data_IF_517537644516
#
_entry.id   IF_517537644516
#
_cell.length_a   1.000
_cell.length_b   1.000
_cell.length_c   1.000
_cell.angle_alpha   90.00
_cell.angle_beta   90.00
_cell.angle_gamma   90.00
#
_symmetry.space_group_name_H-M   'P 1'
#
loop_
_entity.id
_entity.type
_entity.pdbx_description
1 polymer ?
#
# COMPACT_ATOMS: atom_id res chain seq x y z
N UNK A 1 2.01 40.50 -34.41
CA UNK A 1 3.41 41.47 -33.51
C UNK A 1 2.91 41.18 -32.49
N UNK A 2 3.96 40.53 -31.39
CA UNK A 2 4.23 40.47 -30.52
C UNK A 2 4.44 41.59 -29.25
N UNK A 3 3.95 41.24 -28.44
CA UNK A 3 4.30 42.06 -26.94
C UNK A 3 3.86 41.05 -25.65
N UNK A 4 4.81 40.00 -25.41
CA UNK A 4 4.79 39.43 -23.98
C UNK A 4 5.69 40.87 -23.31
N UNK A 5 4.93 40.30 -21.48
CA UNK A 5 5.69 41.25 -20.77
C UNK A 5 6.09 40.32 -19.62
N UNK A 6 7.10 40.02 -19.27
CA UNK A 6 7.68 39.16 -18.40
C UNK A 6 7.00 39.48 -16.99
N UNK A 7 7.26 39.37 -15.76
CA UNK A 7 8.15 39.00 -14.46
C UNK A 7 8.44 38.27 -13.48
N UNK A 8 9.93 38.59 -12.85
CA UNK A 8 10.48 37.93 -12.17
C UNK A 8 10.34 36.77 -11.22
N UNK A 9 10.68 35.71 -10.79
CA UNK A 9 10.60 34.88 -9.15
C UNK A 9 11.47 34.15 -9.28
N UNK A 10 12.42 34.50 -8.54
CA UNK A 10 13.38 34.16 -8.36
C UNK A 10 13.45 33.35 -6.92
N UNK A 11 14.08 32.31 -6.62
CA UNK A 11 14.35 31.62 -5.55
C UNK A 11 15.41 30.73 -5.23
N UNK A 12 16.08 31.61 -4.18
CA UNK A 12 17.76 30.49 -3.86
C UNK A 12 17.86 29.16 -3.66
N UNK A 13 18.69 28.74 -4.42
CA UNK A 13 19.54 27.57 -3.12
C UNK A 13 19.47 28.03 -1.91
N UNK A 14 19.88 26.92 -0.81
CA UNK A 14 20.49 27.10 0.15
C UNK A 14 21.15 25.74 -0.33
N UNK A 15 22.38 26.00 0.44
CA UNK A 15 23.42 24.48 0.36
C UNK A 15 24.34 24.64 2.07
N UNK A 16 24.11 23.35 2.21
CA UNK A 16 25.12 22.69 3.14
C UNK A 16 25.41 23.57 4.96
N UNK A 17 25.55 23.03 5.56
CA UNK A 17 26.82 22.31 6.29
C UNK A 17 26.84 20.91 6.99
N UNK A 18 27.92 20.50 7.19
CA UNK A 18 27.96 18.99 7.98
C UNK A 18 28.76 19.08 9.35
N UNK A 19 28.99 18.13 9.42
CA UNK A 19 29.40 17.83 11.09
C UNK A 19 28.94 17.90 12.55
N UNK A 20 29.30 16.57 13.24
CA UNK A 20 29.02 16.90 14.72
C UNK A 20 28.82 15.06 15.62
N UNK A 21 29.56 14.37 15.29
CA UNK A 21 29.81 13.36 16.01
C UNK A 21 30.24 12.92 17.78
N UNK A 22 29.75 11.84 17.87
CA UNK A 22 30.38 11.60 19.00
C UNK A 22 29.49 12.17 20.39
N UNK A 23 29.13 10.75 21.81
CA UNK A 23 29.21 10.52 22.43
C UNK A 23 28.17 10.78 23.49
N UNK A 24 27.79 9.84 24.22
CA UNK A 24 27.21 9.99 25.57
C UNK A 24 26.06 9.12 26.04
N UNK A 25 26.20 7.73 26.56
CA UNK A 25 25.05 7.12 26.80
C UNK A 25 25.22 7.21 27.73
N UNK A 26 24.16 7.36 28.95
CA UNK A 26 24.30 7.41 30.53
C UNK A 26 22.88 6.94 30.56
N UNK A 27 22.42 5.90 31.07
CA UNK A 27 21.56 5.39 31.67
C UNK A 27 22.14 5.36 33.51
N UNK A 28 20.82 5.51 34.21
CA UNK A 28 21.17 5.44 35.25
C UNK A 28 19.76 5.23 35.84
N UNK A 29 19.16 4.42 35.87
CA UNK A 29 18.22 4.20 36.60
C UNK A 29 18.94 3.73 38.31
N UNK A 30 18.26 3.97 39.35
CA UNK A 30 18.28 3.33 40.86
C UNK A 30 18.01 4.11 41.98
N UNK A 31 16.44 4.30 42.64
CA UNK A 31 16.11 4.85 43.42
C UNK A 31 16.24 3.26 44.37
N UNK A 32 16.28 3.56 45.77
CA UNK A 32 17.63 2.59 46.88
C UNK A 32 16.18 2.82 48.34
N UNK A 33 16.05 1.17 48.63
CA UNK A 33 16.06 1.00 50.07
C UNK A 33 15.99 -0.61 51.01
N UNK A 34 16.51 -1.26 51.87
CA UNK A 34 17.33 -1.48 51.97
C UNK A 34 16.34 -3.12 52.95
N UNK A 35 17.64 -4.41 53.12
CA UNK A 35 17.76 -4.86 54.23
C UNK A 35 18.06 -6.61 54.07
N UNK A 36 19.75 -6.51 54.30
CA UNK A 36 20.07 -7.84 54.57
C UNK A 36 20.37 -8.44 56.32
N UNK A 37 20.57 -9.39 56.24
CA UNK A 37 21.50 -9.79 56.14
C UNK A 37 22.01 -11.83 56.75
N UNK A 38 22.87 -12.32 56.99
CA UNK A 38 24.15 -12.96 56.02
C UNK A 38 24.25 -14.48 55.87
N UNK A 39 25.49 -14.93 55.26
CA UNK A 39 26.13 -16.08 55.54
C UNK A 39 26.25 -16.93 54.08
N UNK A 40 27.67 -17.15 53.54
CA UNK A 40 28.81 -16.79 53.63
C UNK A 40 29.79 -17.64 52.45
N UNK A 41 30.62 -16.80 51.71
CA UNK A 41 31.57 -17.69 51.03
C UNK A 41 31.82 -17.44 49.84
N UNK A 42 32.74 -16.85 49.51
CA UNK A 42 33.49 -16.59 47.58
C UNK A 42 34.07 -17.67 47.67
N UNK A 43 34.99 -17.58 46.46
CA UNK A 43 34.76 -18.58 45.05
C UNK A 43 36.85 -19.18 44.46
N UNK A 44 36.83 -18.80 42.95
CA UNK A 44 36.28 -20.07 42.54
C UNK A 44 38.22 -20.10 41.81
N UNK A 45 38.41 -21.34 40.72
CA UNK A 45 38.81 -21.18 39.87
C UNK A 45 38.71 -21.35 38.47
N UNK A 46 39.11 -20.42 37.74
CA UNK A 46 39.22 -20.07 36.29
C UNK A 46 39.23 -21.73 35.36
N UNK A 47 38.14 -21.95 34.11
CA UNK A 47 37.79 -21.03 32.96
C UNK A 47 38.39 -22.02 31.82
N UNK A 48 37.72 -21.33 31.16
CA UNK A 48 38.36 -22.32 29.61
C UNK A 48 36.82 -22.62 28.98
N UNK A 49 35.64 -21.60 28.33
CA UNK A 49 36.06 -20.62 26.92
C UNK A 49 35.96 -21.40 25.97
N UNK A 50 35.86 -21.83 24.48
CA UNK A 50 34.17 -21.38 24.15
C UNK A 50 33.26 -22.54 23.85
N UNK A 51 32.13 -22.49 22.76
CA UNK A 51 32.36 -22.04 21.48
C UNK A 51 30.62 -22.26 21.27
N UNK A 52 30.20 -21.25 20.38
CA UNK A 52 29.14 -20.60 19.66
C UNK A 52 28.88 -20.99 18.94
N UNK A 53 27.95 -21.92 18.19
CA UNK A 53 27.69 -22.37 17.14
C UNK A 53 26.77 -22.06 16.55
N UNK A 54 27.32 -21.43 15.05
CA UNK A 54 26.88 -20.30 14.06
C UNK A 54 25.35 -21.23 13.42
N UNK A 55 24.02 -20.62 13.18
CA UNK A 55 22.76 -21.10 12.61
C UNK A 55 22.90 -21.19 11.50
N UNK A 56 22.87 -22.29 10.72
CA UNK A 56 22.87 -22.80 9.24
C UNK A 56 22.04 -21.54 8.59
N UNK A 57 22.25 -21.10 6.96
CA UNK A 57 21.61 -20.24 6.34
C UNK A 57 20.90 -21.11 5.43
N UNK A 58 19.76 -20.31 4.94
CA UNK A 58 18.65 -21.42 3.75
C UNK A 58 18.68 -22.96 3.11
N UNK A 59 17.68 -23.18 2.68
CA UNK A 59 17.78 -24.05 1.40
C UNK A 59 18.09 -23.88 0.25
N UNK A 60 19.30 -24.90 -0.01
CA UNK A 60 19.55 -24.75 -1.18
C UNK A 60 18.56 -25.32 -2.38
N UNK A 61 18.51 -24.88 -3.88
CA UNK A 61 18.04 -25.10 -4.96
C UNK A 61 17.96 -26.89 -5.17
N UNK A 62 16.98 -27.70 -4.64
CA UNK A 62 17.32 -29.23 -4.83
C UNK A 62 16.92 -29.66 -6.41
N UNK A 63 18.41 -30.29 -7.41
CA UNK A 63 18.85 -30.59 -8.21
C UNK A 63 17.96 -31.32 -8.65
N UNK A 64 17.43 -31.47 -10.65
CA UNK A 64 16.31 -32.33 -10.99
C UNK A 64 17.27 -33.86 -10.67
N UNK A 65 15.98 -34.69 -10.68
CA UNK A 65 16.40 -36.53 -10.11
C UNK A 65 17.68 -36.64 -11.08
N UNK A 66 18.04 -36.28 -12.47
CA UNK A 66 18.69 -36.93 -13.35
C UNK A 66 20.05 -36.87 -13.32
N UNK A 67 20.35 -35.84 -12.18
CA UNK A 67 21.87 -35.91 -12.38
C UNK A 67 22.16 -36.85 -10.82
N UNK A 68 22.88 -37.55 -10.60
CA UNK A 68 23.13 -38.42 -9.23
C UNK A 68 24.34 -37.32 -9.19
N UNK A 69 24.83 -37.29 -7.75
CA UNK A 69 26.42 -36.70 -7.26
C UNK A 69 26.58 -34.92 -7.49
N UNK A 70 26.22 -34.09 -7.02
CA UNK A 70 26.42 -32.81 -7.34
C UNK A 70 27.34 -32.74 -5.69
N UNK A 71 28.79 -32.36 -5.92
CA UNK A 71 29.71 -31.59 -4.79
C UNK A 71 29.78 -30.09 -5.13
N UNK A 72 29.11 -29.59 -4.03
CA UNK A 72 29.92 -28.15 -3.66
C UNK A 72 31.07 -27.97 -3.17
N UNK A 73 31.83 -26.67 -4.46
CA UNK A 73 33.44 -26.58 -4.08
C UNK A 73 33.07 -25.12 -3.77
N UNK A 74 34.11 -24.71 -2.77
CA UNK A 74 34.50 -23.20 -2.87
C UNK A 74 35.09 -22.50 -4.24
N UNK A 75 34.63 -21.59 -4.49
CA UNK A 75 35.28 -20.71 -5.20
C UNK A 75 36.67 -19.72 -4.46
N UNK A 76 37.32 -19.28 -5.81
CA UNK A 76 38.42 -18.04 -5.09
C UNK A 76 37.80 -17.18 -4.08
N UNK A 77 36.50 -16.66 -4.53
CA UNK A 77 36.27 -15.54 -3.47
C UNK A 77 34.79 -16.40 -2.30
N UNK A 78 34.85 -17.40 -1.98
CA UNK A 78 34.51 -18.20 -0.93
C UNK A 78 33.25 -18.72 -1.15
N UNK A 79 32.73 -18.72 -2.08
CA UNK A 79 31.12 -18.94 -2.39
C UNK A 79 31.05 -20.56 -2.73
N UNK A 80 30.16 -21.48 -2.36
CA UNK A 80 29.76 -22.61 -2.95
C UNK A 80 29.37 -22.83 -4.23
N UNK A 81 30.07 -23.43 -5.59
CA UNK A 81 29.50 -23.74 -6.35
C UNK A 81 29.75 -24.78 -6.87
N UNK A 82 27.91 -25.55 -7.46
CA UNK A 82 27.94 -27.28 -7.23
C UNK A 82 28.50 -28.15 -8.60
N UNK A 83 29.30 -28.39 -8.32
CA UNK A 83 30.10 -29.07 -9.15
C UNK A 83 29.61 -30.81 -9.64
N UNK A 84 29.51 -30.70 -10.33
CA UNK A 84 28.96 -32.47 -10.78
C UNK A 84 30.21 -33.19 -10.89
N UNK A 85 30.35 -34.52 -9.96
CA UNK A 85 30.86 -35.44 -9.89
C UNK A 85 31.04 -36.56 -10.44
N UNK A 86 32.28 -36.71 -11.11
CA UNK A 86 32.04 -37.77 -12.57
C UNK A 86 31.38 -37.91 -13.79
N UNK A 87 31.16 -36.29 -13.79
CA UNK A 87 30.83 -35.86 -15.20
C UNK A 87 31.81 -35.39 -16.21
N UNK A 88 31.89 -35.49 -17.52
CA UNK A 88 32.89 -35.30 -18.42
C UNK A 88 32.52 -33.72 -18.33
N UNK A 89 33.51 -33.03 -19.01
CA UNK A 89 33.65 -31.15 -18.94
C UNK A 89 32.23 -31.14 -19.49
N UNK A 90 31.69 -31.72 -20.95
CA UNK A 90 30.40 -31.10 -21.55
C UNK A 90 29.49 -31.07 -20.83
N UNK A 91 29.22 -32.44 -20.10
CA UNK A 91 28.57 -32.68 -19.42
C UNK A 91 27.96 -31.52 -18.61
N UNK A 92 29.35 -30.93 -17.64
CA UNK A 92 28.92 -29.37 -16.79
C UNK A 92 28.57 -28.50 -17.88
N UNK A 93 29.51 -28.18 -18.96
CA UNK A 93 28.75 -26.70 -19.65
C UNK A 93 27.25 -27.70 -19.96
N UNK A 94 26.62 -28.50 -20.30
CA UNK A 94 25.49 -28.70 -20.77
C UNK A 94 24.49 -28.34 -19.10
N UNK A 95 25.22 -29.08 -17.86
CA UNK A 95 24.59 -28.29 -16.50
C UNK A 95 24.72 -26.99 -16.61
N UNK A 96 25.61 -26.05 -16.54
CA UNK A 96 25.59 -24.57 -16.69
C UNK A 96 24.52 -23.71 -17.23
N UNK A 97 24.96 -24.24 -18.63
CA UNK A 97 23.64 -24.02 -19.53
C UNK A 97 22.45 -24.36 -19.63
N UNK A 98 22.29 -25.30 -18.85
CA UNK A 98 20.94 -25.55 -18.07
C UNK A 98 19.96 -24.60 -16.90
N UNK A 99 21.48 -24.49 -16.82
CA UNK A 99 21.14 -23.43 -15.09
C UNK A 99 20.54 -22.03 -15.26
N UNK A 100 21.54 -21.46 -16.70
CA UNK A 100 21.63 -20.42 -17.14
C UNK A 100 19.80 -19.87 -18.25
N UNK A 101 19.92 -21.17 -18.99
CA UNK A 101 18.43 -21.30 -19.43
C UNK A 101 17.41 -21.32 -18.53
N UNK A 102 16.92 -22.53 -17.55
CA UNK A 102 16.29 -22.19 -16.59
C UNK A 102 16.11 -21.06 -16.01
N UNK A 103 16.93 -20.37 -15.78
CA UNK A 103 16.57 -18.78 -15.25
C UNK A 103 16.21 -17.58 -16.44
N UNK A 104 16.53 -18.18 -17.99
CA UNK A 104 16.06 -16.98 -18.19
C UNK A 104 14.83 -17.26 -19.08
N UNK A 105 14.37 -18.57 -18.98
CA UNK A 105 13.06 -19.36 -19.91
C UNK A 105 11.92 -18.90 -19.18
N UNK A 106 11.82 -18.20 -18.22
CA UNK A 106 10.92 -17.19 -17.43
C UNK A 106 10.23 -15.71 -17.65
N UNK A 107 10.24 -15.72 -19.11
CA UNK A 107 10.07 -14.70 -20.20
C UNK A 107 7.86 -14.46 -19.71
N UNK A 108 7.87 -13.61 -18.63
CA UNK A 108 6.47 -13.59 -17.79
C UNK A 108 5.22 -14.04 -19.15
N UNK A 109 4.53 -15.08 -19.39
CA UNK A 109 3.87 -15.44 -20.06
C UNK A 109 2.51 -14.58 -20.42
N UNK A 110 2.35 -13.56 -19.57
CA UNK A 110 1.12 -12.21 -19.29
C UNK A 110 1.96 -11.28 -18.85
N UNK A 111 1.27 -10.05 -19.71
CA UNK A 111 0.85 -9.24 -18.64
C UNK A 111 0.35 -8.09 -18.47
N UNK A 112 -0.34 -7.60 -17.59
CA UNK A 112 -1.27 -6.63 -17.19
C UNK A 112 -0.82 -5.18 -17.32
N UNK A 113 -1.77 -4.78 -18.85
CA UNK A 113 -1.19 -2.82 -19.02
C UNK A 113 -1.89 -2.34 -18.05
N UNK A 114 -2.94 -2.64 -17.46
CA UNK A 114 -4.24 -1.66 -17.14
C UNK A 114 -4.98 -1.86 -16.08
N UNK A 115 -5.44 -1.31 -15.17
CA UNK A 115 -6.07 -1.60 -14.23
C UNK A 115 -7.08 -0.14 -14.08
N UNK A 116 -7.80 0.14 -14.44
CA UNK A 116 -9.08 0.92 -13.97
C UNK A 116 -10.38 0.90 -13.23
N UNK A 117 -10.37 1.27 -11.99
CA UNK A 117 -11.38 0.92 -10.76
C UNK A 117 -12.34 2.30 -11.02
N UNK A 118 -13.99 1.41 -11.31
CA UNK A 118 -14.62 3.08 -11.47
C UNK A 118 -15.91 2.70 -10.45
N UNK A 119 -16.32 3.33 -9.54
CA UNK A 119 -17.49 3.09 -8.95
C UNK A 119 -17.92 3.54 -7.89
N UNK A 120 -19.34 3.40 -7.59
CA UNK A 120 -19.30 4.18 -6.19
C UNK A 120 -19.38 3.68 -4.56
N UNK A 121 -19.62 4.50 -3.44
CA UNK A 121 -19.53 3.98 -2.32
C UNK A 121 -21.07 4.01 -1.68
N UNK A 122 -21.53 3.41 -1.15
CA UNK A 122 -22.98 3.33 -0.07
C UNK A 122 -22.92 2.07 0.70
N UNK A 123 -23.53 2.53 2.40
CA UNK A 123 -23.99 1.76 3.03
C UNK A 123 -22.52 1.10 3.19
N UNK A 124 -22.51 -0.40 3.55
CA UNK A 124 -21.34 -1.34 3.50
C UNK A 124 -20.69 -1.87 2.90
N UNK A 125 -20.97 -1.37 1.66
CA UNK A 125 -20.36 -2.07 0.25
C UNK A 125 -20.09 -0.45 -1.02
N UNK A 126 -19.14 -0.76 -1.21
CA UNK A 126 -18.20 -0.18 -2.69
C UNK A 126 -18.82 -1.13 -3.55
N UNK A 127 -19.44 -0.27 -4.79
CA UNK A 127 -19.84 -0.77 -5.97
C UNK A 127 -18.81 -0.82 -6.94
N UNK A 128 -17.98 -1.66 -7.74
CA UNK A 128 -17.08 -1.20 -8.13
C UNK A 128 -16.77 -2.21 -9.38
N UNK A 129 -16.70 -0.98 -10.44
CA UNK A 129 -16.23 -1.92 -12.02
C UNK A 129 -15.02 -1.50 -12.16
N UNK A 130 -14.12 -3.06 -12.47
CA UNK A 130 -13.10 -3.08 -12.81
C UNK A 130 -13.11 -3.14 -14.31
N UNK A 131 -12.16 -2.74 -15.26
CA UNK A 131 -11.47 -2.98 -16.61
C UNK A 131 -10.28 -3.64 -16.50
N UNK A 132 -9.98 -4.20 -16.64
CA UNK A 132 -8.52 -4.76 -16.73
C UNK A 132 -8.13 -5.19 -18.41
N UNK A 133 -6.63 -4.79 -18.52
CA UNK A 133 -5.89 -5.06 -19.91
C UNK A 133 -5.16 -6.05 -19.78
N UNK A 134 -5.01 -7.29 -20.01
CA UNK A 134 -4.32 -8.18 -20.38
C UNK A 134 -3.77 -8.79 -21.50
N UNK A 135 -2.37 -8.84 -21.38
CA UNK A 135 -1.76 -9.58 -22.85
C UNK A 135 -1.39 -10.74 -22.51
N UNK A 136 -1.85 -11.56 -23.19
CA UNK A 136 -1.12 -13.22 -23.29
C UNK A 136 -0.19 -13.56 -24.44
N UNK A 137 0.81 -14.25 -24.12
CA UNK A 137 1.99 -14.24 -24.83
C UNK A 137 1.49 -15.91 -25.43
N UNK A 138 1.36 -16.51 -24.71
CA UNK A 138 1.32 -17.90 -25.54
C UNK A 138 0.03 -18.52 -25.91
N UNK A 139 0.25 -18.88 -27.08
CA UNK A 139 -1.12 -19.09 -27.64
C UNK A 139 -1.22 -20.51 -27.45
N UNK A 140 -0.52 -21.63 -27.05
CA UNK A 140 -1.19 -23.01 -27.54
C UNK A 140 -1.36 -23.96 -25.92
N UNK A 141 -1.45 -22.85 -24.69
CA UNK A 141 -1.52 -23.67 -23.76
C UNK A 141 -2.92 -22.35 -22.74
N UNK A 142 -2.99 -22.87 -22.11
CA UNK A 142 -4.04 -22.20 -20.97
C UNK A 142 -3.08 -21.67 -19.86
N UNK A 143 -3.25 -20.06 -19.95
CA UNK A 143 -2.74 -19.49 -18.49
C UNK A 143 -3.36 -19.26 -17.86
N UNK A 144 -2.66 -19.41 -16.49
CA UNK A 144 -3.57 -18.91 -15.62
C UNK A 144 -2.58 -17.61 -14.85
N UNK A 145 -3.49 -16.18 -14.84
CA UNK A 145 -3.41 -15.06 -14.14
C UNK A 145 -4.02 -14.85 -13.09
N UNK A 146 -3.35 -14.27 -11.43
CA UNK A 146 -3.97 -14.08 -10.84
C UNK A 146 -4.62 -12.18 -10.39
N UNK A 147 -5.33 -12.31 -10.59
CA UNK A 147 -5.95 -11.37 -10.53
C UNK A 147 -5.58 -10.50 -8.78
N UNK A 148 -5.77 -10.97 -7.94
CA UNK A 148 -5.41 -10.67 -6.62
C UNK A 148 -6.61 -10.14 -5.98
N UNK A 149 -8.01 -9.81 -6.96
CA UNK A 149 -8.91 -9.30 -6.03
C UNK A 149 -9.85 -10.47 -5.28
N UNK A 150 -8.90 -10.85 -3.72
CA UNK A 150 -9.35 -11.66 -3.01
C UNK A 150 -10.38 -11.13 -1.98
N UNK A 151 -10.74 -9.75 -1.32
CA UNK A 151 -11.63 -9.29 -1.24
C UNK A 151 -12.91 -9.28 -1.90
N UNK A 152 -12.66 -8.71 -3.09
CA UNK A 152 -14.20 -8.43 -3.53
C UNK A 152 -15.17 -9.70 -3.96
N UNK A 153 -16.61 -9.67 -3.74
CA UNK A 153 -17.17 -10.89 -4.39
C UNK A 153 -17.44 -10.08 -5.93
N UNK A 154 -16.99 -10.89 -6.83
CA UNK A 154 -17.62 -11.30 -8.01
C UNK A 154 -19.31 -11.43 -8.15
N UNK A 155 -19.46 -10.35 -8.78
CA UNK A 155 -21.00 -10.22 -9.05
C UNK A 155 -21.31 -10.39 -11.00
N UNK A 156 -20.78 -10.03 -11.64
CA UNK A 156 -20.42 -10.16 -13.20
C UNK A 156 -19.49 -10.13 -13.78
N UNK A 157 -19.42 -10.70 -15.01
CA UNK A 157 -18.09 -10.79 -15.87
C UNK A 157 -18.27 -10.47 -17.41
N UNK A 158 -17.78 -9.65 -18.18
CA UNK A 158 -17.85 -9.37 -19.28
C UNK A 158 -16.52 -9.37 -19.92
N UNK A 159 -16.33 -9.87 -20.94
CA UNK A 159 -15.08 -9.94 -21.31
C UNK A 159 -14.58 -10.08 -23.14
N UNK A 160 -13.76 -9.30 -23.90
CA UNK A 160 -13.68 -9.07 -25.05
C UNK A 160 -12.05 -9.22 -25.56
N UNK A 161 -11.65 -10.30 -26.05
CA UNK A 161 -10.42 -11.12 -26.62
C UNK A 161 -10.38 -12.07 -28.01
N UNK A 162 -9.20 -12.59 -28.57
CA UNK A 162 -9.28 -13.57 -29.44
C UNK A 162 -9.32 -14.81 -29.10
N UNK A 163 -10.06 -15.09 -28.02
CA UNK A 163 -9.52 -16.34 -27.29
C UNK A 163 -11.05 -16.30 -26.24
N UNK A 164 -11.29 -17.19 -24.84
CA UNK A 164 -11.91 -17.20 -23.92
C UNK A 164 -11.50 -17.12 -22.62
N UNK A 165 -11.74 -16.76 -21.79
CA UNK A 165 -11.56 -16.66 -20.08
C UNK A 165 -12.71 -16.96 -19.35
N UNK A 166 -12.13 -17.04 -17.70
CA UNK A 166 -13.03 -17.30 -17.17
C UNK A 166 -12.47 -17.24 -15.69
N UNK A 167 -13.40 -17.04 -14.62
CA UNK A 167 -12.92 -17.49 -13.39
C UNK A 167 -12.56 -18.70 -13.49
N UNK A 168 -11.10 -19.30 -12.57
CA UNK A 168 -10.81 -20.64 -12.25
C UNK A 168 -11.06 -21.20 -10.53
N UNK A 169 -10.36 -20.54 -9.65
CA UNK A 169 -10.51 -20.50 -8.64
C UNK A 169 -10.55 -19.21 -7.49
N UNK A 170 -11.12 -19.12 -6.46
CA UNK A 170 -10.64 -18.07 -5.34
C UNK A 170 -9.79 -18.54 -4.64
N UNK A 171 -8.44 -18.28 -4.23
CA UNK A 171 -7.70 -18.37 -3.21
C UNK A 171 -7.19 -17.81 -2.41
N UNK A 172 -7.03 -17.98 -0.98
CA UNK A 172 -6.89 -17.26 0.27
C UNK A 172 -5.71 -16.57 0.46
N UNK A 173 -4.28 -16.66 -0.60
CA UNK A 173 -3.32 -16.71 -0.77
C UNK A 173 -2.97 -15.91 -2.03
N UNK A 174 -3.52 -15.97 -3.24
CA UNK A 174 -3.22 -15.51 -4.81
C UNK A 174 -4.62 -14.70 -4.87
N UNK A 175 -5.52 -14.60 -4.56
CA UNK A 175 -6.99 -13.79 -4.63
C UNK A 175 -7.81 -14.77 -5.70
N UNK A 176 -8.38 -13.72 -6.82
CA UNK A 176 -9.03 -14.45 -7.67
C UNK A 176 -7.87 -14.69 -8.61
N UNK A 177 -8.08 -16.04 -9.08
CA UNK A 177 -7.37 -16.89 -10.54
C UNK A 177 -7.86 -17.22 -11.55
N UNK A 178 -7.33 -16.07 -12.70
CA UNK A 178 -8.12 -16.51 -13.59
C UNK A 178 -7.88 -17.08 -14.83
N UNK A 179 -8.43 -18.53 -16.18
CA UNK A 179 -7.35 -18.79 -16.71
C UNK A 179 -8.08 -18.04 -18.55
N UNK A 180 -7.07 -18.47 -19.12
CA UNK A 180 -7.21 -17.82 -20.73
C UNK A 180 -6.57 -18.60 -21.32
N UNK A 181 -7.47 -18.66 -22.53
CA UNK A 181 -6.77 -19.59 -23.68
C UNK A 181 -6.90 -18.55 -24.99
N UNK A 182 -5.73 -18.58 -25.95
CA UNK A 182 -5.81 -17.97 -27.13
C UNK A 182 -4.63 -16.57 -26.72
N UNK A 183 -3.34 -16.49 -27.39
CA UNK A 183 -2.52 -15.15 -27.56
C UNK A 183 -3.31 -14.61 -28.02
N UNK A 184 -2.53 -12.86 -27.52
CA UNK A 184 -3.38 -11.37 -27.89
C UNK A 184 -3.49 -10.84 -26.54
N UNK A 185 -4.27 -9.69 -27.07
CA UNK A 185 -5.09 -8.61 -25.97
C UNK A 185 -6.53 -9.23 -25.55
N UNK A 186 -6.25 -9.22 -24.04
CA UNK A 186 -7.81 -9.31 -23.28
C UNK A 186 -8.09 -7.98 -22.59
N UNK A 187 -9.57 -7.85 -22.88
CA UNK A 187 -10.33 -6.65 -22.07
C UNK A 187 -11.36 -7.65 -20.74
N UNK A 188 -10.82 -7.46 -20.12
CA UNK A 188 -11.73 -8.18 -18.59
C UNK A 188 -12.56 -6.87 -17.81
N UNK A 189 -13.93 -6.89 -18.12
CA UNK A 189 -14.74 -5.94 -16.99
C UNK A 189 -15.39 -6.54 -16.19
N UNK A 190 -15.16 -6.68 -14.72
CA UNK A 190 -15.77 -7.63 -13.35
C UNK A 190 -16.37 -6.17 -12.91
N UNK A 191 -17.68 -6.34 -12.53
CA UNK A 191 -18.52 -5.82 -11.10
C UNK A 191 -18.59 -6.26 -10.14
N UNK A 192 -17.90 -5.55 -9.18
CA UNK A 192 -17.31 -6.16 -7.67
C UNK A 192 -18.16 -5.62 -6.81
N UNK A 193 -18.34 -6.32 -5.54
CA UNK A 193 -18.71 -5.47 -4.27
C UNK A 193 -17.48 -6.06 -3.49
N UNK A 194 -17.28 -4.53 -2.87
CA UNK A 194 -16.25 -4.71 -2.18
C UNK A 194 -16.15 -4.15 -0.45
N UNK A 195 -16.18 -4.95 0.60
CA UNK A 195 -17.00 -4.57 1.88
C UNK A 195 -15.87 -2.83 2.10
N UNK A 196 -16.97 -1.95 2.67
CA UNK A 196 -16.26 -1.15 3.23
C UNK A 196 -16.44 -0.72 4.85
N UNK A 197 -15.00 -0.61 5.43
CA UNK A 197 -14.51 -1.28 6.74
C UNK A 197 -14.99 0.34 7.70
N UNK A 198 -16.06 0.04 8.46
CA UNK A 198 -16.42 1.24 9.33
C UNK A 198 -15.92 1.02 11.00
N UNK A 199 -14.55 0.74 11.43
CA UNK A 199 -14.03 0.45 12.89
C UNK A 199 -14.56 1.49 13.57
N UNK A 200 -14.21 2.80 12.88
CA UNK A 200 -14.67 4.13 13.89
C UNK A 200 -15.52 4.91 12.94
N UNK A 201 -16.13 5.15 13.29
CA UNK A 201 -17.48 6.12 12.65
C UNK A 201 -17.19 7.65 13.16
N UNK A 202 -16.97 8.42 12.24
CA UNK A 202 -17.79 8.10 10.80
C UNK A 202 -16.39 7.81 9.68
N UNK A 203 -15.27 7.13 10.13
CA UNK A 203 -14.03 6.92 8.99
C UNK A 203 -14.30 5.65 8.20
N UNK A 204 -14.38 5.57 7.22
CA UNK A 204 -14.75 4.39 6.08
C UNK A 204 -13.30 3.40 5.57
N UNK A 205 -12.99 2.88 5.35
CA UNK A 205 -12.05 2.11 4.67
C UNK A 205 -12.12 1.01 3.58
N UNK A 206 -11.58 1.56 2.23
CA UNK A 206 -11.65 -0.12 1.25
C UNK A 206 -10.03 -0.76 1.49
N UNK A 207 -10.10 -1.91 1.21
CA UNK A 207 -8.88 -2.64 1.25
C UNK A 207 -9.24 -3.64 -0.08
N UNK A 208 -8.51 -3.35 -0.43
CA UNK A 208 -8.26 -4.42 -2.28
C UNK A 208 -6.79 -4.85 -2.19
N UNK A 209 -6.71 -6.08 -2.94
CA UNK A 209 -5.52 -6.47 -3.42
C UNK A 209 -5.56 -6.40 -4.57
N UNK A 210 -4.46 -6.49 -5.15
CA UNK A 210 -4.99 -5.29 -6.84
C UNK A 210 -3.54 -6.45 -7.81
N UNK A 211 -3.64 -7.03 -8.99
CA UNK A 211 -2.57 -7.39 -9.41
C UNK A 211 -1.80 -6.29 -9.71
N UNK A 212 -0.33 -7.12 -10.34
CA UNK A 212 0.63 -6.07 -10.59
C UNK A 212 0.04 -5.78 -12.29
N UNK A 213 -0.02 -4.38 -12.41
CA UNK A 213 -0.33 -3.41 -13.53
C UNK A 213 0.69 -2.95 -13.40
N UNK A 214 0.98 -2.19 -15.40
CA UNK A 214 2.00 -0.86 -15.79
C UNK A 214 1.19 0.32 -15.21
N UNK A 215 -0.38 0.47 -15.44
CA UNK A 215 -0.98 1.46 -15.10
C UNK A 215 -2.74 1.09 -14.32
N UNK A 216 -3.00 1.93 -12.83
CA UNK A 216 -3.82 1.68 -12.43
C UNK A 216 -4.19 2.62 -11.80
N UNK A 217 -5.56 2.94 -11.78
CA UNK A 217 -6.41 4.04 -11.56
C UNK A 217 -7.63 3.62 -10.61
N UNK A 218 -8.42 4.67 -9.83
CA UNK A 218 -9.81 4.33 -9.48
C UNK A 218 -9.98 6.18 -9.50
N UNK A 219 -11.54 5.65 -9.62
CA UNK A 219 -12.32 7.20 -9.68
C UNK A 219 -13.63 6.57 -8.63
N UNK A 220 -13.46 6.86 -7.74
CA UNK A 220 -14.53 6.74 -6.45
C UNK A 220 -15.76 7.82 -6.28
N UNK A 221 -17.34 7.87 -6.22
CA UNK A 221 -17.72 8.48 -5.89
C UNK A 221 -18.57 8.30 -4.50
N UNK A 222 -18.40 9.32 -4.01
CA UNK A 222 -18.93 9.54 -2.66
C UNK A 222 -20.30 10.25 -2.58
N UNK A 223 -21.41 9.83 -1.74
CA UNK A 223 -22.43 10.63 -1.36
C UNK A 223 -22.00 11.32 -0.08
N UNK A 224 -20.88 12.06 -0.27
CA UNK A 224 -20.80 13.24 0.99
C UNK A 224 -20.39 14.54 -0.12
N UNK A 225 -20.62 15.91 0.70
CA UNK A 225 -20.42 17.08 -0.16
C UNK A 225 -19.21 17.51 0.55
N UNK A 226 -18.33 16.76 1.35
CA UNK A 226 -16.95 17.02 1.25
C UNK A 226 -16.31 15.75 2.33
N UNK A 227 -15.09 15.49 1.96
CA UNK A 227 -14.98 14.20 2.50
C UNK A 227 -13.41 14.56 2.78
N UNK A 228 -12.59 13.85 4.06
CA UNK A 228 -11.42 14.13 4.36
C UNK A 228 -10.53 12.61 3.76
N UNK A 229 -9.74 12.60 3.13
CA UNK A 229 -8.78 11.22 2.76
C UNK A 229 -7.78 10.98 3.22
N UNK A 230 -7.43 10.02 3.48
CA UNK A 230 -6.60 9.40 3.97
C UNK A 230 -5.66 8.12 2.89
N UNK A 231 -4.61 7.80 2.24
CA UNK A 231 -3.92 7.01 1.68
C UNK A 231 -3.24 6.28 2.81
N UNK A 232 -2.40 5.31 2.35
CA UNK A 232 -1.16 4.78 2.66
C UNK A 232 -0.20 5.23 1.90
N UNK A 233 0.90 6.07 2.62
CA UNK A 233 1.66 6.65 2.02
C UNK A 233 2.89 6.38 0.95
N UNK A 234 2.85 6.51 0.20
CA UNK A 234 4.21 6.59 -1.09
C UNK A 234 3.53 5.87 -2.37
N UNK A 235 2.70 5.55 -2.82
CA UNK A 235 2.28 4.93 -3.75
C UNK A 235 1.38 5.32 -4.85
N UNK A 236 0.10 6.32 -4.21
CA UNK A 236 -1.21 6.38 -5.00
C UNK A 236 -1.09 8.45 -5.24
N UNK A 237 -1.23 8.79 -6.03
CA UNK A 237 -1.71 10.67 -6.23
C UNK A 237 -2.88 10.16 -5.78
N UNK A 238 -3.57 11.46 -4.92
CA UNK A 238 -4.61 11.09 -4.58
C UNK A 238 -5.46 13.01 -5.35
N UNK A 239 -6.43 12.53 -6.02
CA UNK A 239 -7.21 13.86 -6.13
C UNK A 239 -8.81 13.78 -5.77
N UNK A 240 -9.39 14.96 -4.91
CA UNK A 240 -10.24 15.37 -4.47
C UNK A 240 -11.17 16.05 -5.39
N UNK A 241 -12.61 16.18 -5.71
CA UNK A 241 -13.13 17.05 -6.47
C UNK A 241 -14.78 16.63 -5.27
N UNK A 242 -15.07 17.98 -5.08
CA UNK A 242 -16.66 18.14 -4.68
C UNK A 242 -17.29 18.89 -5.65
N UNK A 243 -18.68 18.28 -6.10
CA UNK A 243 -19.17 19.29 -6.66
C UNK A 243 -20.96 18.59 -6.42
N UNK A 244 -21.99 19.78 -5.98
CA UNK A 244 -23.38 19.15 -5.84
C UNK A 244 -23.74 18.44 -4.17
N UNK A 245 -23.14 18.37 -3.41
CA UNK A 245 -23.30 17.54 -2.39
C UNK A 245 -22.45 16.24 -2.38
N UNK A 246 -22.04 15.89 -3.45
CA UNK A 246 -20.98 14.79 -4.06
C UNK A 246 -19.55 14.76 -4.15
N UNK A 247 -19.10 13.97 -3.52
CA UNK A 247 -17.46 14.14 -3.76
C UNK A 247 -16.56 12.63 -4.82
N UNK A 248 -16.25 12.85 -5.43
CA UNK A 248 -15.40 12.49 -6.06
C UNK A 248 -14.07 12.05 -5.83
N UNK A 249 -13.39 10.96 -5.79
CA UNK A 249 -12.43 10.58 -5.65
C UNK A 249 -11.42 9.83 -6.36
N UNK A 250 -10.20 10.34 -6.90
CA UNK A 250 -9.40 9.76 -7.89
C UNK A 250 -8.26 9.61 -7.36
N UNK A 251 -7.53 8.16 -7.21
CA UNK A 251 -6.33 7.62 -7.31
C UNK A 251 -5.21 7.19 -8.69
N UNK A 252 -4.12 7.64 -8.79
CA UNK A 252 -3.22 6.59 -9.55
C UNK A 252 -2.40 6.07 -9.33
N UNK A 253 -2.01 5.39 -9.72
CA UNK A 253 -0.58 4.38 -8.98
C UNK A 253 -1.07 3.21 -7.86
N UNK A 254 -2.22 2.88 -7.93
CA UNK A 254 -2.36 1.92 -6.90
C UNK A 254 -1.46 0.87 -6.69
N UNK A 255 -0.52 0.26 -7.12
CA UNK A 255 0.60 -0.63 -7.10
C UNK A 255 -0.08 -2.26 -6.77
N UNK A 256 -0.13 -2.73 -6.05
CA UNK A 256 -0.63 -4.26 -5.74
C UNK A 256 -1.47 -4.60 -4.14
N UNK A 257 -1.71 -2.87 -3.57
CA UNK A 257 -2.82 -2.84 -2.76
C UNK A 257 -3.08 -1.69 -2.68
N UNK A 258 -4.32 -1.56 -2.87
CA UNK A 258 -5.22 -0.40 -2.89
C UNK A 258 -5.71 -0.25 -0.89
N UNK A 259 -5.23 0.71 -0.35
CA UNK A 259 -5.60 0.64 1.41
C UNK A 259 -6.17 2.50 1.40
N UNK A 260 -7.11 2.48 1.06
CA UNK A 260 -7.55 4.10 1.25
C UNK A 260 -9.03 4.48 2.21
N UNK A 261 -9.02 5.17 2.78
CA UNK A 261 -9.90 5.98 3.96
C UNK A 261 -10.42 7.19 3.95
N UNK A 262 -12.00 7.45 4.00
CA UNK A 262 -12.70 8.90 3.82
C UNK A 262 -13.19 9.00 5.48
N UNK A 263 -13.60 10.29 5.40
CA UNK A 263 -14.26 11.08 6.70
C UNK A 263 -15.02 11.50 6.06
N UNK A 264 -16.68 11.88 5.72
CA UNK A 264 -17.38 12.68 5.53
C UNK A 264 -17.38 13.93 6.83
N UNK A 265 -17.00 15.17 5.77
CA UNK A 265 -16.69 16.47 6.71
C UNK A 265 -18.01 16.96 6.91
N UNK A 266 -18.64 17.65 8.18
CA UNK A 266 -20.19 18.27 8.26
C UNK A 266 -19.66 19.44 7.41
N UNK A 267 -20.87 19.56 6.83
CA UNK A 267 -20.82 21.22 6.63
C UNK A 267 -21.42 21.65 7.45
N UNK A 268 -20.59 22.89 8.34
CA UNK A 268 -20.64 23.77 8.83
C UNK A 268 -21.56 24.66 8.13
N UNK A 269 -22.93 24.92 8.65
CA UNK A 269 -23.78 25.86 8.02
C UNK A 269 -23.35 26.95 8.38
N UNK A 270 -22.89 28.49 8.12
CA UNK A 270 -22.41 29.44 8.39
C UNK A 270 -23.98 30.09 8.67
N UNK A 271 -24.56 29.79 9.67
CA UNK A 271 -25.26 29.86 10.65
C UNK A 271 -24.23 31.89 10.87
N UNK A 272 -24.75 33.00 10.24
CA UNK A 272 -24.53 34.02 10.82
C UNK A 272 -24.87 34.38 12.06
N UNK A 273 -24.08 34.33 12.83
CA UNK A 273 -24.83 34.78 14.96
C UNK A 273 -25.33 36.05 14.49
N UNK A 274 -26.79 36.16 14.02
CA UNK A 274 -26.81 37.76 14.18
C UNK A 274 -27.56 37.51 15.77
N UNK A 275 -26.71 38.14 16.32
CA UNK A 275 -26.92 39.03 18.07
C UNK A 275 -27.85 40.15 17.94
N UNK A 276 -28.66 39.19 17.94
CA UNK A 276 -30.31 40.28 18.54
C UNK A 276 -30.36 40.17 20.25
N UNK A 277 -29.60 41.93 20.23
CA UNK A 277 -29.80 42.84 21.61
C UNK A 277 -31.13 43.40 21.74
N UNK A 278 -31.89 43.40 22.37
CA UNK A 278 -33.12 44.74 22.82
C UNK A 278 -32.86 45.11 23.97
N UNK A 279 -32.69 46.29 23.46
CA UNK A 279 -32.58 47.64 24.66
C UNK A 279 -33.46 48.54 25.10
N UNK A 280 -34.42 47.73 25.86
CA UNK A 280 -35.36 49.13 27.09
C UNK A 280 -34.60 49.93 27.45
N UNK A 281 -34.90 51.40 26.97
CA UNK A 281 -34.62 52.70 27.88
C UNK A 281 -36.00 53.24 28.63
N UNK A 282 -35.91 53.20 29.81
CA UNK A 282 -37.19 54.16 30.55
C UNK A 282 -36.73 55.31 31.07
N UNK A 283 -36.96 56.60 30.29
CA UNK A 283 -36.53 57.55 31.20
C UNK A 283 -37.85 58.21 32.17
N UNK A 284 -37.68 58.68 33.23
CA UNK A 284 -38.32 59.49 34.05
C UNK A 284 -37.85 60.72 34.09
N UNK A 285 -38.33 61.43 34.26
CA UNK A 285 -37.58 62.83 34.16
C UNK A 285 -38.89 63.62 35.27
N UNK A 286 -38.42 64.04 36.56
CA UNK A 286 -38.93 64.55 37.33
C UNK A 286 -38.53 66.10 38.26
N UNK A 287 -39.01 67.17 37.61
CA UNK A 287 -38.58 68.51 37.83
C UNK A 287 -37.09 69.17 38.18
N UNK A 288 -36.84 67.90 38.80
CA UNK A 288 -34.83 68.50 39.79
C UNK A 288 -34.18 67.15 39.42
N UNK A 289 -34.59 66.29 38.75
CA UNK A 289 -33.59 65.12 38.25
C UNK A 289 -34.36 64.21 37.41
N UNK A 290 -33.41 63.13 36.69
CA UNK A 290 -33.64 62.75 35.43
C UNK A 290 -33.11 61.24 35.85
N UNK A 291 -33.63 59.85 36.05
CA UNK A 291 -33.27 58.63 36.28
C UNK A 291 -33.57 57.89 34.51
N UNK A 292 -32.77 57.40 34.75
CA UNK A 292 -32.81 56.46 33.33
C UNK A 292 -32.21 54.95 33.72
N UNK A 293 -33.41 54.26 33.74
CA UNK A 293 -33.21 52.86 33.19
C UNK A 293 -33.20 52.19 32.13
N UNK A 294 -31.93 51.59 32.26
CA UNK A 294 -31.65 50.68 31.20
C UNK A 294 -31.58 49.43 30.94
N UNK A 295 -32.66 48.57 30.54
CA UNK A 295 -32.33 47.17 30.43
C UNK A 295 -32.56 46.56 29.48
N UNK A 296 -31.06 45.27 28.91
CA UNK A 296 -30.72 44.82 27.91
C UNK A 296 -31.27 43.01 28.32
N UNK A 297 -31.80 42.61 27.17
CA UNK A 297 -31.90 41.33 27.51
C UNK A 297 -31.96 40.41 26.02
#
# INVERSE_FOLDING_TARGET
MIVRTSSHGTWLMFLCFLFGQLIGARAQTSDVTPGSPPATGTPPATSTAAETTPKPPETLPTPPSNYPNIQYLKNQAGELVPVLKGVEFEGYLKYLDALRTAKSSDIEKWSIGRLALEGTSGGDFAELTAKIEIQILEESKTIFVPLRLGEATLRDEEHTGPGTCGLWKSDPEQGQIWWFRGAGKYELTLKLLVPVRTRESPNRRIQLSLPVSTVSDLKLHVKAPRVRTLTEEGTARLQVTSLDGESTIELFGLGTKLDFSWQPIAQQNNLNPTFHSRTAMNVLIDGQSVLLEANQR
#
